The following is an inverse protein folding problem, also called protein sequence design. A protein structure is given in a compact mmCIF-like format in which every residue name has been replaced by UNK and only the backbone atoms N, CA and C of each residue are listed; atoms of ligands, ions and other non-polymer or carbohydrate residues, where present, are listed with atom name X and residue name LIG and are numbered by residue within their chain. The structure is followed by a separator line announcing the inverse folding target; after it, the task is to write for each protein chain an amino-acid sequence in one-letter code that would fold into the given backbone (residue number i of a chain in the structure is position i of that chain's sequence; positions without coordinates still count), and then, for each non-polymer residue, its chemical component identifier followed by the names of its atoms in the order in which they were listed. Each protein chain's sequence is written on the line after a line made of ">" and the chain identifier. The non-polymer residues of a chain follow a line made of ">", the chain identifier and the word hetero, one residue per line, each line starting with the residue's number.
data_IF_443889174139
#
_entry.id   IF_443889174139
#
_cell.length_a   1.000
_cell.length_b   1.000
_cell.length_c   1.000
_cell.angle_alpha   90.00
_cell.angle_beta   90.00
_cell.angle_gamma   90.00
#
_symmetry.space_group_name_H-M   'P 1'
#
loop_
_entity.id
_entity.type
_entity.pdbx_description
1 polymer ?
#
# COMPACT_ATOMS: atom_id res chain seq x y z
N UNK A 1 26.87 15.88 12.77
CA UNK A 1 25.19 15.60 12.80
C UNK A 1 24.74 16.38 14.15
N UNK A 2 25.26 16.62 15.08
CA UNK A 2 24.62 17.02 16.87
C UNK A 2 24.55 18.81 16.43
N UNK A 3 24.47 19.39 15.44
CA UNK A 3 23.94 20.76 15.70
C UNK A 3 22.46 20.88 14.94
N UNK A 4 22.14 20.30 13.77
CA UNK A 4 20.63 19.56 13.70
C UNK A 4 20.29 18.75 13.59
N UNK A 5 20.73 17.40 14.34
CA UNK A 5 19.84 16.25 14.38
C UNK A 5 20.22 15.43 13.19
N UNK A 6 19.64 15.25 11.69
CA UNK A 6 20.01 14.79 10.91
C UNK A 6 20.37 16.05 9.30
N UNK A 7 20.65 15.36 8.39
CA UNK A 7 20.86 16.41 7.23
C UNK A 7 19.35 17.15 6.68
N UNK A 8 18.27 16.95 7.23
CA UNK A 8 17.17 18.21 6.81
C UNK A 8 16.51 17.05 5.81
N UNK A 9 16.92 16.52 4.96
CA UNK A 9 16.57 15.71 3.39
C UNK A 9 15.48 14.88 3.63
N UNK A 10 15.69 13.69 4.87
CA UNK A 10 14.31 13.08 4.79
C UNK A 10 13.18 14.11 5.38
N UNK A 11 13.19 14.85 6.37
CA UNK A 11 12.56 15.72 6.89
C UNK A 11 11.50 16.55 5.99
N UNK A 12 12.29 17.15 4.74
CA UNK A 12 12.01 17.57 3.41
C UNK A 12 10.80 16.95 2.57
N UNK A 13 10.97 15.46 2.54
CA UNK A 13 10.74 14.64 2.18
C UNK A 13 8.99 14.10 2.34
N UNK A 14 9.45 13.83 3.76
CA UNK A 14 8.68 13.39 4.81
C UNK A 14 7.18 14.48 4.94
N UNK A 15 7.76 15.91 5.36
CA UNK A 15 6.93 16.93 5.04
C UNK A 15 6.26 17.05 3.51
N UNK A 16 7.10 16.96 2.50
CA UNK A 16 6.16 16.81 1.16
C UNK A 16 4.82 15.86 1.18
N UNK A 17 5.61 14.60 1.15
CA UNK A 17 4.14 13.69 1.19
C UNK A 17 3.21 14.29 2.08
N UNK A 18 3.47 15.12 3.45
CA UNK A 18 2.27 15.05 4.57
C UNK A 18 1.33 16.11 3.36
N UNK A 19 1.73 16.98 2.91
CA UNK A 19 1.86 18.31 2.54
C UNK A 19 0.56 17.83 1.28
N UNK A 20 0.93 16.78 0.56
CA UNK A 20 -0.02 16.07 -0.89
C UNK A 20 -0.80 15.37 -0.27
N UNK A 21 -1.30 15.13 1.37
CA UNK A 21 -2.07 13.55 2.17
C UNK A 21 -2.01 12.27 1.73
N UNK A 22 -0.47 12.06 1.38
CA UNK A 22 -0.53 10.80 0.76
C UNK A 22 -0.05 10.20 2.01
N UNK A 23 -0.83 8.54 1.59
CA UNK A 23 -0.88 7.42 2.57
C UNK A 23 0.28 6.52 2.06
N UNK A 24 0.67 5.89 2.49
CA UNK A 24 1.74 4.29 2.37
C UNK A 24 1.18 3.06 2.51
N UNK A 25 0.72 2.30 1.31
CA UNK A 25 0.06 0.89 1.34
C UNK A 25 0.71 -0.10 0.84
N UNK A 26 1.12 -1.17 1.55
CA UNK A 26 2.26 -2.54 0.93
C UNK A 26 1.10 -3.74 0.02
N UNK A 27 1.10 -3.60 -1.03
CA UNK A 27 0.45 -4.85 -1.63
C UNK A 27 1.65 -6.09 -1.64
N UNK A 28 0.92 -6.98 -1.30
CA UNK A 28 1.46 -8.48 -0.87
C UNK A 28 0.80 -9.37 -1.77
N UNK A 29 1.32 -10.12 -2.13
CA UNK A 29 0.31 -11.05 -2.97
C UNK A 29 0.28 -12.57 -1.66
N UNK A 30 0.80 -12.93 -0.70
CA UNK A 30 0.27 -13.67 0.05
C UNK A 30 0.31 -12.91 1.82
N UNK A 31 -0.98 -13.20 2.06
CA UNK A 31 -1.42 -12.47 3.59
C UNK A 31 -0.67 -12.96 5.20
N UNK A 32 -0.37 -14.24 4.82
CA UNK A 32 0.07 -15.18 6.17
C UNK A 32 1.62 -14.87 6.38
N UNK A 33 2.43 -14.56 4.63
CA UNK A 33 3.61 -14.78 5.15
C UNK A 33 4.54 -13.39 5.13
N UNK A 34 3.15 -12.32 3.94
CA UNK A 34 3.42 -10.88 3.79
C UNK A 34 4.85 -10.80 3.10
N UNK A 35 4.31 -11.61 2.27
CA UNK A 35 5.64 -12.24 0.88
C UNK A 35 4.98 -11.84 -0.26
N UNK A 36 5.53 -11.91 -1.81
CA UNK A 36 5.65 -12.15 -2.66
C UNK A 36 5.61 -13.24 -3.30
N UNK A 37 5.74 -13.37 -4.74
CA UNK A 37 5.84 -14.55 -5.52
C UNK A 37 7.54 -14.96 -5.57
N UNK A 38 8.20 -13.90 -5.07
CA UNK A 38 9.66 -14.37 -4.87
C UNK A 38 10.11 -14.48 -3.26
N UNK A 39 9.01 -14.60 -2.51
CA UNK A 39 8.97 -14.84 -1.02
C UNK A 39 9.76 -13.58 -0.60
N UNK A 40 9.52 -12.21 -1.06
CA UNK A 40 10.49 -10.92 -0.54
C UNK A 40 9.50 -10.34 0.58
N UNK A 41 9.83 -10.10 1.73
CA UNK A 41 9.05 -9.63 2.27
C UNK A 41 8.40 -8.06 2.69
N UNK A 42 7.30 -7.75 2.11
CA UNK A 42 6.68 -6.58 2.00
C UNK A 42 7.47 -5.78 0.41
N UNK A 43 7.16 -5.99 -0.06
CA UNK A 43 8.41 -5.90 -1.35
C UNK A 43 8.28 -4.59 -2.11
N UNK A 44 6.61 -3.65 -1.95
CA UNK A 44 6.60 -2.71 -2.34
C UNK A 44 6.24 -2.04 -1.13
N UNK A 45 6.03 -0.30 -1.21
CA UNK A 45 5.26 0.78 -0.96
C UNK A 45 5.06 1.80 -1.42
N UNK A 46 3.44 1.32 -1.97
CA UNK A 46 3.23 2.57 -2.78
C UNK A 46 2.56 3.72 -2.02
N UNK A 47 2.80 4.96 -2.79
CA UNK A 47 1.86 6.41 -1.93
C UNK A 47 0.62 6.52 -2.98
N UNK A 48 -0.37 6.55 -2.47
CA UNK A 48 -1.62 6.89 -2.77
C UNK A 48 -2.38 7.73 -2.03
N UNK A 49 -3.19 8.50 -2.15
CA UNK A 49 -4.14 9.98 -1.93
C UNK A 49 -5.12 8.68 -0.96
N UNK A 50 -4.82 10.03 0.43
CA UNK A 50 -5.82 9.59 1.21
C UNK A 50 -7.21 9.32 0.68
N UNK A 51 -8.21 8.09 1.50
CA UNK A 51 -9.43 7.75 0.63
C UNK A 51 -9.51 7.30 -0.66
N UNK A 52 -7.84 7.02 -0.94
CA UNK A 52 -7.81 5.60 -2.12
C UNK A 52 -8.67 4.40 -1.56
N UNK A 53 -9.11 3.17 -2.54
CA UNK A 53 -10.19 2.23 -1.93
C UNK A 53 -8.81 1.10 -2.61
N UNK A 54 -9.18 0.02 -2.11
CA UNK A 54 -8.64 -1.25 -2.51
C UNK A 54 -8.78 -1.32 -3.56
N UNK A 55 -9.59 -1.03 -4.83
CA UNK A 55 -9.50 -1.12 -6.27
C UNK A 55 -8.14 -0.35 -6.92
N UNK A 56 -8.34 0.86 -6.32
CA UNK A 56 -7.47 1.74 -6.83
C UNK A 56 -5.72 1.41 -6.52
N UNK A 57 -5.81 0.56 -5.13
CA UNK A 57 -4.68 0.44 -5.64
C UNK A 57 -4.38 -0.80 -6.56
N UNK A 58 -5.32 -1.86 -6.64
CA UNK A 58 -5.16 -2.73 -7.59
C UNK A 58 -4.90 -2.06 -8.85
N UNK A 59 -5.17 -1.18 -9.81
CA UNK A 59 -4.94 -0.50 -10.96
C UNK A 59 -3.36 0.06 -10.24
N UNK A 60 -2.91 0.69 -9.45
CA UNK A 60 -1.56 1.19 -8.90
C UNK A 60 -1.04 0.15 -9.18
N UNK A 61 -1.09 -1.17 -9.00
CA UNK A 61 -0.41 -2.08 -9.00
C UNK A 61 -0.24 -2.58 -10.58
N UNK A 62 -1.40 -2.99 -11.09
CA UNK A 62 -1.40 -3.49 -12.44
C UNK A 62 -2.72 -2.99 -13.03
N UNK A 63 -3.01 -2.65 -14.19
CA UNK A 63 -4.51 -2.45 -14.62
C UNK A 63 -5.10 -3.97 -15.02
N UNK A 64 -4.37 -4.64 -15.27
CA UNK A 64 -5.45 -5.95 -15.09
C UNK A 64 -5.80 -6.45 -14.06
N UNK A 65 -5.34 -6.10 -12.41
CA UNK A 65 -5.53 -6.32 -11.59
C UNK A 65 -6.20 -5.44 -10.99
N UNK A 66 -6.55 -4.48 -11.29
CA UNK A 66 -7.86 -3.57 -10.99
C UNK A 66 -9.17 -4.29 -11.94
N UNK A 67 -8.78 -4.15 -13.43
CA UNK A 67 -9.77 -4.74 -14.36
C UNK A 67 -10.67 -5.96 -13.95
N UNK A 68 -9.76 -7.00 -13.06
CA UNK A 68 -10.13 -8.32 -12.66
C UNK A 68 -10.00 -8.28 -11.41
N UNK A 69 -10.32 -7.15 -10.31
CA UNK A 69 -10.74 -7.20 -9.53
C UNK A 69 -12.00 -7.83 -8.28
N UNK A 70 -11.43 -9.17 -7.76
CA UNK A 70 -12.74 -9.98 -7.10
C UNK A 70 -12.82 -8.80 -5.82
N UNK A 71 -11.78 -9.12 -4.80
CA UNK A 71 -11.74 -8.80 -3.37
C UNK A 71 -10.23 -8.48 -3.32
N UNK A 72 -9.98 -7.94 -1.88
CA UNK A 72 -8.74 -7.70 -0.88
C UNK A 72 -8.99 -8.12 0.22
N UNK A 73 -7.90 -8.31 0.59
CA UNK A 73 -7.78 -8.96 2.16
C UNK A 73 -6.61 -8.34 3.23
N UNK A 74 -7.21 -7.38 3.84
CA UNK A 74 -6.63 -7.28 4.56
C UNK A 74 -5.57 -8.00 5.54
N UNK A 75 -4.41 -8.11 5.48
CA UNK A 75 -3.19 -8.90 6.02
C UNK A 75 -3.03 -8.65 7.95
N UNK A 76 -3.23 -7.56 7.98
CA UNK A 76 -3.29 -7.47 9.55
C UNK A 76 -4.51 -8.05 10.47
N UNK A 77 -5.30 -7.76 9.91
CA UNK A 77 -7.12 -8.37 10.28
C UNK A 77 -7.55 -9.53 9.70
N UNK A 78 -6.79 -10.07 8.90
CA UNK A 78 -6.59 -11.31 8.11
C UNK A 78 -8.96 -11.65 7.22
N UNK A 79 -8.80 -9.87 7.06
CA UNK A 79 -10.20 -9.71 6.61
C UNK A 79 -10.85 -9.48 5.41
N UNK A 80 -11.54 -9.65 4.66
CA UNK A 80 -12.11 -9.93 3.41
C UNK A 80 -12.09 -8.56 3.16
N UNK A 81 -11.68 -7.44 2.21
CA UNK A 81 -12.41 -6.00 2.25
C UNK A 81 -12.70 -6.14 0.51
N UNK A 82 -13.59 -5.11 0.68
CA UNK A 82 -14.62 -4.73 -0.56
C UNK A 82 -13.71 -3.91 -1.40
N UNK A 83 -13.89 -3.79 -2.99
CA UNK A 83 -13.25 -2.66 -3.75
C UNK A 83 -13.14 -1.29 -3.32
N UNK A 84 -14.60 -0.82 -2.52
CA UNK A 84 -14.51 0.41 -2.22
C UNK A 84 -14.20 0.73 -1.11
N UNK A 85 -13.65 0.01 -0.11
CA UNK A 85 -13.09 -0.05 1.43
C UNK A 85 -11.61 0.96 1.14
N UNK A 86 -11.93 2.29 2.09
CA UNK A 86 -10.80 2.90 1.97
C UNK A 86 -9.72 2.78 2.75
N UNK A 87 -8.61 2.92 1.92
CA UNK A 87 -7.19 2.40 2.47
C UNK A 87 -6.50 3.26 3.85
N UNK A 88 -5.71 2.89 4.65
CA UNK A 88 -5.45 3.95 5.55
C UNK A 88 -3.62 3.68 5.49
N UNK A 89 -2.95 4.24 6.21
CA UNK A 89 -1.76 4.17 6.43
C UNK A 89 -0.84 3.20 7.13
N UNK A 90 -0.04 2.97 6.29
CA UNK A 90 0.63 1.52 6.60
C UNK A 90 -0.35 -0.24 6.58
N UNK A 91 -1.75 0.16 5.33
CA UNK A 91 -2.11 -1.32 5.33
C UNK A 91 -1.35 -1.93 4.87
N UNK A 92 -1.68 -3.23 4.90
CA UNK A 92 -1.04 -4.13 4.43
C UNK A 92 -2.26 -5.11 3.29
N UNK A 93 -1.97 -4.81 2.28
CA UNK A 93 -3.11 -5.49 1.33
C UNK A 93 -2.72 -6.52 0.16
N UNK A 94 -3.19 -7.83 0.61
CA UNK A 94 -3.65 -8.68 -0.63
C UNK A 94 -4.66 -8.74 -2.07
N UNK A 95 -4.03 -8.68 -2.82
CA UNK A 95 -5.25 -8.11 -4.16
C UNK A 95 -6.09 -9.72 -4.48
N UNK A 96 -6.99 -10.02 -4.90
CA UNK A 96 -7.15 -11.22 -5.51
C UNK A 96 -8.30 -10.72 -6.51
N UNK A 97 -7.44 -10.99 -7.80
CA UNK A 97 -7.88 -10.97 -9.12
C UNK A 97 -8.11 -12.39 -9.83
N UNK A 98 -9.12 -11.98 -10.55
CA UNK A 98 -9.62 -13.47 -11.30
C UNK A 98 -8.26 -13.31 -13.10
N UNK A 99 -7.57 -13.59 -13.02
CA UNK A 99 -5.80 -13.41 -13.88
C UNK A 99 -5.92 -14.60 -14.37
#
# INVERSE_FOLDING_TARGET
>A
LTKYGSTGVQRCIDEAVRMLDLIVVYPVEDEHHLTDKEGRILPDAHLVPRGSTAKDLAYKVHTELGDHFIRAIDARTHRVIGADHPLKDGDIISIIADV
#
